data_IF_060173967515
#
_entry.id   IF_060173967515
#
_cell.length_a   1.000
_cell.length_b   1.000
_cell.length_c   1.000
_cell.angle_alpha   90.00
_cell.angle_beta   90.00
_cell.angle_gamma   90.00
#
_symmetry.space_group_name_H-M   'P 1'
#
loop_
_entity.id
_entity.type
_entity.pdbx_description
1 polymer ?
#
# COMPACT_ATOMS: atom_id res chain seq x y z
N UNK A 1 19.90 13.10 6.69
CA UNK A 1 18.70 13.53 6.49
C UNK A 1 18.67 14.59 7.01
N UNK A 2 18.24 15.76 6.09
CA UNK A 2 17.72 16.73 6.26
C UNK A 2 16.04 16.83 6.90
N UNK A 3 15.47 17.41 7.83
CA UNK A 3 14.59 17.16 8.76
C UNK A 3 13.42 18.13 8.31
N UNK A 4 12.98 17.55 7.28
CA UNK A 4 11.59 17.72 6.55
C UNK A 4 10.14 17.87 7.40
N UNK A 5 10.32 17.04 8.77
CA UNK A 5 9.19 16.65 9.48
C UNK A 5 9.29 17.68 10.78
N UNK A 6 8.05 18.38 11.48
CA UNK A 6 8.23 18.72 12.89
C UNK A 6 8.73 17.67 13.80
N UNK A 7 8.81 18.37 14.47
CA UNK A 7 9.69 17.68 16.09
C UNK A 7 8.57 16.79 16.75
N UNK A 8 7.25 17.24 16.65
CA UNK A 8 6.03 16.96 17.08
C UNK A 8 5.78 15.57 16.65
N UNK A 9 5.96 15.65 15.42
CA UNK A 9 5.78 14.00 14.48
C UNK A 9 6.73 13.15 14.68
N UNK A 10 8.14 13.86 14.98
CA UNK A 10 9.42 12.83 14.84
C UNK A 10 9.17 12.57 16.92
N UNK A 11 8.66 13.13 17.38
CA UNK A 11 8.57 12.53 18.80
C UNK A 11 7.59 11.06 18.80
N UNK A 12 6.46 11.52 18.19
CA UNK A 12 5.40 10.25 17.48
C UNK A 12 5.67 9.22 17.43
N UNK A 13 6.91 9.58 16.19
CA UNK A 13 7.63 8.14 15.47
C UNK A 13 8.20 7.68 16.13
N UNK A 14 9.25 8.12 17.09
CA UNK A 14 10.07 7.58 18.32
C UNK A 14 9.36 7.00 19.44
N UNK A 15 8.00 7.26 19.81
CA UNK A 15 7.30 6.32 20.31
C UNK A 15 6.52 5.57 20.39
N UNK A 16 6.28 5.41 18.87
CA UNK A 16 5.40 4.47 17.44
C UNK A 16 7.15 3.18 17.34
N UNK A 17 7.92 3.59 17.77
CA UNK A 17 9.25 2.62 17.56
C UNK A 17 9.53 2.29 19.18
N UNK A 18 9.53 2.86 20.04
CA UNK A 18 9.76 2.25 21.55
C UNK A 18 8.70 1.49 21.99
N UNK A 19 7.29 1.52 21.11
CA UNK A 19 6.40 0.73 21.92
C UNK A 19 6.11 -0.48 20.65
N UNK A 20 6.92 -0.50 19.54
CA UNK A 20 6.93 -2.10 18.86
C UNK A 20 6.09 -2.03 17.25
N UNK A 21 5.48 -0.73 17.48
CA UNK A 21 4.56 -0.23 16.44
C UNK A 21 5.34 -0.30 15.10
N UNK A 22 6.52 0.13 15.06
CA UNK A 22 7.35 0.43 13.95
C UNK A 22 8.72 -0.06 14.07
N UNK A 23 8.87 -1.38 13.35
CA UNK A 23 10.63 -1.64 13.56
C UNK A 23 11.24 -0.88 12.58
N UNK A 24 12.36 -0.49 12.75
CA UNK A 24 13.70 0.08 12.26
C UNK A 24 14.30 -1.16 11.58
N UNK A 25 14.30 -1.28 9.98
CA UNK A 25 15.88 -1.96 9.39
C UNK A 25 16.81 -0.55 9.16
N UNK A 26 18.04 -1.60 9.61
CA UNK A 26 19.13 -0.50 9.33
C UNK A 26 19.97 -1.73 8.35
N UNK A 27 21.64 -1.09 7.84
CA UNK A 27 22.40 -1.54 7.49
C UNK A 27 22.83 -2.63 8.60
N UNK A 28 23.13 -2.51 9.45
CA UNK A 28 23.15 -3.44 10.52
C UNK A 28 22.63 -4.77 10.17
N UNK A 29 21.20 -4.47 10.19
CA UNK A 29 20.06 -5.96 9.88
C UNK A 29 20.38 -7.00 9.27
N UNK A 30 20.41 -5.51 7.66
CA UNK A 30 20.59 -6.08 6.00
C UNK A 30 21.95 -6.64 6.25
N UNK A 31 22.69 -6.69 6.38
CA UNK A 31 24.27 -7.39 6.73
C UNK A 31 24.15 -8.51 7.73
N UNK A 32 23.78 -8.68 8.97
CA UNK A 32 22.96 -9.55 9.40
C UNK A 32 22.63 -10.83 8.78
N UNK A 33 21.48 -10.21 8.04
CA UNK A 33 20.70 -11.58 6.93
C UNK A 33 21.41 -11.60 5.83
N UNK A 34 22.56 -11.19 5.64
CA UNK A 34 23.60 -11.43 4.23
C UNK A 34 22.86 -10.10 3.02
N UNK A 35 21.50 -10.01 2.93
CA UNK A 35 20.58 -9.06 2.63
C UNK A 35 21.21 -7.72 2.04
N UNK A 36 22.47 -7.21 2.78
CA UNK A 36 22.72 -5.76 2.31
C UNK A 36 23.28 -5.23 0.92
N UNK A 37 24.55 -6.18 -0.10
CA UNK A 37 24.17 -6.01 -0.95
C UNK A 37 23.35 -6.55 -1.59
N UNK A 38 22.34 -7.20 -2.11
CA UNK A 38 21.12 -7.31 -2.78
C UNK A 38 20.24 -5.69 -2.54
N UNK A 39 19.71 -5.21 -1.38
CA UNK A 39 18.91 -3.75 -1.29
C UNK A 39 19.99 -3.20 -2.00
N UNK A 40 21.31 -2.82 -1.56
CA UNK A 40 22.03 -1.51 -2.61
C UNK A 40 21.90 -1.84 -3.90
N UNK A 41 21.88 -3.01 -4.68
CA UNK A 41 21.76 -3.43 -6.07
C UNK A 41 20.16 -3.28 -7.08
N UNK A 42 19.01 -3.19 -5.58
CA UNK A 42 18.08 -3.03 -5.72
C UNK A 42 17.64 -1.39 -5.86
N UNK A 43 18.12 -0.71 -4.83
CA UNK A 43 18.73 0.66 -5.24
C UNK A 43 18.75 1.18 -6.44
N UNK A 44 20.01 0.80 -6.24
CA UNK A 44 20.82 1.31 -7.82
C UNK A 44 19.68 1.20 -8.89
N UNK A 45 18.68 -0.01 -8.87
CA UNK A 45 18.55 -0.53 -10.22
C UNK A 45 17.07 0.82 -10.26
N UNK A 46 16.62 0.74 -9.13
CA UNK A 46 15.45 1.61 -9.06
C UNK A 46 15.46 3.11 -9.15
N UNK A 47 16.59 3.21 -8.68
CA UNK A 47 16.92 4.54 -8.88
C UNK A 47 16.88 5.19 -10.21
N UNK A 48 16.89 4.87 -11.30
CA UNK A 48 16.67 5.06 -12.64
C UNK A 48 15.49 5.30 -13.09
N UNK A 49 14.45 4.90 -12.27
CA UNK A 49 13.17 5.26 -12.37
C UNK A 49 12.38 6.48 -11.68
N UNK A 50 13.47 6.87 -10.49
CA UNK A 50 12.66 8.24 -9.85
C UNK A 50 13.78 9.49 -10.28
N UNK A 51 13.63 10.70 -9.82
CA UNK A 51 14.37 11.85 -10.20
C UNK A 51 15.68 11.95 -9.14
N UNK A 52 16.61 12.76 -9.38
CA UNK A 52 17.38 12.36 -8.44
C UNK A 52 17.20 12.81 -6.64
N UNK A 53 16.30 13.21 -6.74
CA UNK A 53 15.59 13.88 -5.18
C UNK A 53 14.97 12.89 -4.59
N UNK A 54 14.55 11.60 -5.13
CA UNK A 54 13.57 11.16 -4.68
C UNK A 54 13.78 9.33 -4.50
N UNK A 55 14.83 9.71 -3.13
CA UNK A 55 14.97 8.75 -2.98
C UNK A 55 14.47 7.66 -1.67
N UNK A 56 13.48 8.05 -1.22
CA UNK A 56 12.75 7.71 -0.19
C UNK A 56 11.93 6.64 -1.38
N UNK A 57 11.11 6.68 -2.05
CA UNK A 57 10.37 5.89 -3.19
C UNK A 57 11.38 4.64 -3.17
N UNK A 58 12.44 4.90 -3.78
CA UNK A 58 13.35 4.03 -4.60
C UNK A 58 13.50 2.90 -2.88
N UNK A 59 13.68 3.66 -1.96
CA UNK A 59 14.33 3.12 -0.62
C UNK A 59 13.08 2.03 -0.67
N UNK A 60 11.89 2.85 -0.43
CA UNK A 60 10.48 1.78 -0.02
C UNK A 60 10.57 0.14 -0.80
N UNK A 61 10.85 0.49 -2.33
CA UNK A 61 10.40 -0.40 -3.12
C UNK A 61 11.21 -1.49 -3.04
N UNK A 62 12.78 -0.96 -2.99
CA UNK A 62 14.12 -1.90 -2.58
C UNK A 62 14.02 -2.90 -1.72
N UNK A 63 13.96 -2.09 -0.22
CA UNK A 63 13.44 -2.72 0.44
C UNK A 63 12.55 -3.65 1.17
N UNK A 64 10.83 -3.64 0.44
CA UNK A 64 9.93 -4.46 0.10
C UNK A 64 10.50 -5.76 -0.50
N UNK A 65 11.31 -5.38 -1.64
CA UNK A 65 11.73 -6.10 -2.68
C UNK A 65 13.42 -7.30 -1.99
N UNK A 66 14.10 -6.78 -0.99
CA UNK A 66 14.64 -7.31 -0.46
C UNK A 66 14.46 -8.48 0.81
N UNK A 67 13.33 -7.98 1.64
CA UNK A 67 13.05 -8.37 2.87
C UNK A 67 11.98 -9.68 1.67
N UNK A 68 11.42 -9.85 0.85
CA UNK A 68 10.61 -10.62 0.15
C UNK A 68 8.83 -9.99 0.73
N UNK A 69 8.75 -8.87 0.76
CA UNK A 69 7.25 -8.86 0.72
C UNK A 69 6.79 -8.54 -0.05
N UNK A 70 5.73 -9.42 0.02
CA UNK A 70 4.04 -9.66 -0.68
C UNK A 70 3.56 -8.28 -1.39
N UNK A 71 3.44 -7.16 -0.19
CA UNK A 71 2.67 -6.16 -0.60
C UNK A 71 3.63 -5.00 -0.08
N UNK A 72 3.46 -3.43 -0.48
CA UNK A 72 3.74 -2.47 0.04
C UNK A 72 2.84 -1.53 0.31
N UNK A 73 2.23 -1.01 1.36
CA UNK A 73 1.01 -0.26 1.47
C UNK A 73 1.97 1.03 1.35
N UNK A 74 0.86 2.44 0.93
CA UNK A 74 1.68 3.56 0.55
C UNK A 74 0.40 4.10 0.04
N UNK A 75 0.11 5.84 0.45
CA UNK A 75 -0.83 6.40 -0.31
C UNK A 75 0.23 7.70 -1.00
N UNK A 76 1.12 7.13 -1.61
CA UNK A 76 1.95 8.39 -2.61
C UNK A 76 1.67 7.25 -3.89
N UNK A 77 0.57 7.84 -4.24
CA UNK A 77 -0.47 7.46 -5.84
C UNK A 77 0.09 8.38 -6.65
N UNK A 78 0.40 9.23 -6.38
CA UNK A 78 0.99 10.11 -7.70
C UNK A 78 1.76 9.53 -8.73
N UNK A 79 1.68 10.10 -9.74
CA UNK A 79 2.93 9.92 -11.36
C UNK A 79 4.45 9.85 -10.26
N UNK A 80 5.06 8.59 -10.96
CA UNK A 80 6.46 8.48 -9.86
C UNK A 80 6.68 7.95 -8.51
N UNK A 81 4.92 8.12 -7.63
CA UNK A 81 5.35 7.71 -6.55
C UNK A 81 5.26 6.02 -6.43
N UNK A 82 5.63 5.49 -5.32
CA UNK A 82 5.49 3.99 -5.29
C UNK A 82 4.66 2.94 -5.33
N UNK A 83 3.28 3.58 -5.22
CA UNK A 83 1.99 2.89 -6.16
C UNK A 83 2.20 2.86 -7.61
N UNK A 84 2.16 3.97 -7.79
CA UNK A 84 2.17 4.21 -9.74
C UNK A 84 3.43 3.11 -10.13
N UNK A 85 4.59 3.41 -9.46
CA UNK A 85 5.73 2.51 -10.16
C UNK A 85 6.09 1.10 -10.20
N UNK A 86 5.51 0.90 -8.84
CA UNK A 86 4.96 -0.73 -8.87
C UNK A 86 3.50 -1.25 -10.34
N UNK A 87 2.43 -0.56 -9.82
CA UNK A 87 1.75 -1.12 -10.79
C UNK A 87 2.14 -1.26 -12.10
N UNK A 88 3.02 -0.54 -12.73
CA UNK A 88 3.99 -0.17 -14.07
C UNK A 88 4.82 -1.20 -14.44
N UNK A 89 5.95 -1.60 -13.66
CA UNK A 89 7.02 -2.29 -13.82
C UNK A 89 6.56 -4.09 -13.96
N UNK A 90 6.56 -4.40 -14.89
CA UNK A 90 6.37 -5.70 -15.26
C UNK A 90 6.93 -6.54 -14.75
N UNK A 91 6.21 -8.06 -13.86
CA UNK A 91 6.46 -8.60 -13.12
C UNK A 91 7.03 -8.41 -12.06
N UNK A 92 6.18 -7.11 -11.10
CA UNK A 92 6.43 -7.07 -10.09
C UNK A 92 5.88 -8.01 -8.89
N UNK A 93 7.10 -9.02 -8.16
CA UNK A 93 6.12 -9.81 -7.37
C UNK A 93 5.75 -8.71 -5.90
N UNK A 94 6.23 -7.42 -5.83
CA UNK A 94 5.60 -6.86 -4.68
C UNK A 94 4.07 -6.11 -5.30
N UNK A 95 3.06 -6.25 -4.42
CA UNK A 95 1.89 -5.37 -5.04
C UNK A 95 1.36 -4.68 -4.03
N UNK A 96 1.55 -3.35 -4.66
CA UNK A 96 1.41 -2.01 -4.02
C UNK A 96 -0.01 -1.80 -3.77
N UNK A 97 -0.59 -1.63 -2.37
CA UNK A 97 -1.56 -1.12 -1.75
C UNK A 97 -1.85 0.44 -1.60
N UNK A 98 -2.91 1.07 -1.35
CA UNK A 98 -3.52 2.09 -0.87
C UNK A 98 -4.23 2.02 0.27
N UNK A 99 -4.46 2.51 1.49
CA UNK A 99 -5.31 2.60 2.45
C UNK A 99 -6.20 2.33 2.19
N UNK A 100 -6.80 2.59 1.56
CA UNK A 100 -8.48 2.22 1.04
C UNK A 100 -8.61 0.87 0.31
N UNK A 101 -7.30 0.81 -0.10
CA UNK A 101 -8.00 -1.14 -0.62
C UNK A 101 -7.51 -1.86 0.38
N UNK A 102 -6.63 -1.91 1.46
CA UNK A 102 -6.43 -2.17 2.55
C UNK A 102 -8.05 -2.74 3.09
N UNK A 103 -8.54 -1.17 3.47
CA UNK A 103 -9.70 -1.16 3.91
C UNK A 103 -10.79 -2.42 3.40
N UNK A 104 -11.36 -1.69 1.84
CA UNK A 104 -11.83 -2.72 1.13
C UNK A 104 -11.83 -4.33 1.02
N UNK A 105 -10.31 -4.94 1.16
CA UNK A 105 -9.68 -5.98 1.12
C UNK A 105 -10.62 -6.40 2.70
N UNK A 106 -10.18 -5.94 3.89
CA UNK A 106 -10.86 -6.19 4.92
C UNK A 106 -12.58 -6.33 5.32
N UNK A 107 -12.99 -5.23 4.07
CA UNK A 107 -14.30 -5.34 4.16
C UNK A 107 -14.79 -6.74 3.18
N UNK A 108 -14.13 -7.07 2.55
CA UNK A 108 -14.29 -8.14 1.39
C UNK A 108 -14.37 -9.59 2.70
N UNK A 109 -13.35 -9.73 3.43
CA UNK A 109 -12.85 -10.95 4.18
C UNK A 109 -14.07 -10.63 5.60
N UNK A 110 -14.88 -9.53 5.88
CA UNK A 110 -15.36 -9.48 6.87
C UNK A 110 -14.95 -9.24 8.06
N UNK A 111 -13.74 -8.72 8.14
CA UNK A 111 -12.95 -8.22 9.32
C UNK A 111 -13.77 -6.64 9.58
N UNK A 112 -14.22 -6.01 8.61
CA UNK A 112 -15.34 -4.83 8.99
C UNK A 112 -16.13 -4.83 8.44
N UNK A 113 -17.46 -3.76 8.88
CA UNK A 113 -18.50 -3.72 8.77
C UNK A 113 -18.20 -2.58 7.06
N UNK A 114 -19.47 -2.26 7.06
CA UNK A 114 -19.92 -0.74 6.32
C UNK A 114 -19.55 0.47 7.05
N UNK A 115 -20.24 0.38 8.41
CA UNK A 115 -19.45 1.65 9.34
C UNK A 115 -18.52 1.75 9.04
N UNK A 116 -17.73 0.49 9.67
CA UNK A 116 -16.61 0.80 10.24
C UNK A 116 -15.61 0.96 8.50
N UNK A 117 -15.65 0.42 7.51
CA UNK A 117 -14.44 0.91 6.45
C UNK A 117 -15.06 2.27 6.30
N UNK A 118 -16.26 3.15 6.64
CA UNK A 118 -16.49 4.60 6.32
C UNK A 118 -15.97 5.45 7.22
N UNK A 119 -15.90 4.73 8.61
CA UNK A 119 -15.68 5.72 9.19
C UNK A 119 -13.88 5.91 9.65
N UNK A 120 -13.49 4.26 9.15
CA UNK A 120 -11.86 4.74 8.72
C UNK A 120 -11.66 5.28 7.40
N UNK A 121 -12.10 4.92 6.76
CA UNK A 121 -11.88 6.34 5.38
C UNK A 121 -11.67 6.89 5.79
N UNK A 122 -12.49 7.95 6.08
CA UNK A 122 -12.95 9.37 6.46
C UNK A 122 -11.98 9.85 7.36
N UNK A 123 -11.65 9.33 8.42
CA UNK A 123 -10.64 9.19 9.45
C UNK A 123 -9.11 9.57 8.99
N UNK A 124 -8.74 8.78 8.25
CA UNK A 124 -7.86 8.79 7.41
C UNK A 124 -7.66 9.90 6.93
N UNK A 125 -8.35 10.34 5.84
CA UNK A 125 -8.81 10.95 4.53
C UNK A 125 -8.37 12.31 5.52
N UNK A 126 -9.43 12.66 6.79
CA UNK A 126 -9.34 14.10 7.65
C UNK A 126 -7.61 13.89 7.99
N UNK A 127 -7.23 13.26 8.90
CA UNK A 127 -6.37 13.32 9.35
C UNK A 127 -5.06 13.66 8.29
N UNK A 128 -5.02 12.77 7.19
CA UNK A 128 -3.96 13.22 5.60
C UNK A 128 -4.42 14.65 4.98
N UNK A 129 -5.43 15.49 5.41
CA UNK A 129 -5.90 16.36 4.40
C UNK A 129 -6.08 15.65 2.94
N UNK A 130 -6.89 14.55 2.82
CA UNK A 130 -6.84 13.87 1.47
C UNK A 130 -8.40 14.32 1.25
N UNK A 131 -8.41 14.70 0.15
CA UNK A 131 -10.18 15.37 -0.72
C UNK A 131 -10.64 13.74 -1.15
N UNK A 132 -10.29 12.84 -0.33
CA UNK A 132 -10.93 11.34 -1.53
C UNK A 132 -12.15 11.62 -1.44
N UNK A 133 -12.85 10.72 -2.19
CA UNK A 133 -14.07 10.11 -2.09
C UNK A 133 -13.96 8.38 -2.38
N UNK A 134 -15.18 7.80 -1.15
CA UNK A 134 -14.64 6.68 -0.94
C UNK A 134 -15.31 6.42 -2.20
N UNK A 135 -16.70 6.51 -3.22
CA UNK A 135 -17.13 6.19 -4.05
C UNK A 135 -16.36 6.13 -5.20
N UNK A 136 -16.25 7.34 -5.62
CA UNK A 136 -14.34 7.00 -6.69
C UNK A 136 -13.66 5.93 -6.02
N UNK A 137 -13.12 5.96 -5.08
CA UNK A 137 -11.95 4.98 -4.93
C UNK A 137 -12.52 3.18 -4.82
N UNK A 138 -13.97 3.29 -4.73
CA UNK A 138 -14.43 1.95 -4.51
C UNK A 138 -14.71 1.74 -5.96
N UNK A 139 -14.94 2.46 -6.52
CA UNK A 139 -14.91 2.35 -8.58
C UNK A 139 -13.52 2.22 -8.97
N UNK A 140 -12.49 2.97 -8.50
CA UNK A 140 -11.40 2.45 -8.70
C UNK A 140 -10.51 1.18 -8.48
N UNK A 141 -10.62 0.85 -7.42
CA UNK A 141 -10.43 -0.57 -6.77
C UNK A 141 -11.42 -1.77 -7.62
N UNK A 142 -12.66 -1.21 -8.18
CA UNK A 142 -13.23 -2.49 -8.96
C UNK A 142 -12.54 -2.55 -10.29
N UNK A 143 -12.18 -1.41 -10.30
CA UNK A 143 -11.77 -1.38 -12.11
C UNK A 143 -9.71 -1.78 -12.38
N UNK A 144 -9.48 -1.68 -10.75
CA UNK A 144 -7.91 -2.57 -10.96
C UNK A 144 -8.13 -4.03 -10.84
N UNK A 145 -9.18 -4.86 -10.19
CA UNK A 145 -9.09 -5.78 -9.98
C UNK A 145 -9.82 -6.84 -10.74
N UNK A 146 -11.29 -6.91 -11.59
CA UNK A 146 -11.84 -6.95 -11.91
C UNK A 146 -12.13 -6.77 -13.32
N UNK A 147 -12.39 -5.47 -13.90
CA UNK A 147 -12.80 -4.82 -15.13
C UNK A 147 -11.43 -4.24 -15.95
N UNK A 148 -10.30 -3.65 -15.44
CA UNK A 148 -9.19 -3.18 -16.50
C UNK A 148 -8.08 -3.18 -15.55
N UNK A 149 -7.42 -4.50 -14.94
CA UNK A 149 -6.10 -4.44 -14.29
C UNK A 149 -5.31 -4.16 -15.48
N UNK A 150 -4.39 -3.73 -14.18
CA UNK A 150 -2.65 -3.23 -14.84
C UNK A 150 -1.79 -4.53 -15.54
N UNK A 151 -2.14 -5.77 -14.96
CA UNK A 151 -1.33 -7.19 -15.12
C UNK A 151 -2.72 -7.80 -14.66
N UNK A 152 -2.56 -9.08 -15.74
CA UNK A 152 -3.44 -10.24 -15.26
C UNK A 152 -3.08 -10.80 -13.99
N UNK A 153 -1.87 -10.60 -13.89
CA UNK A 153 -1.42 -11.44 -12.41
C UNK A 153 -2.60 -10.94 -10.94
N UNK A 154 -2.50 -9.44 -11.09
CA UNK A 154 -3.88 -8.80 -9.98
C UNK A 154 -4.93 -9.74 -10.16
N UNK A 155 -5.49 -9.73 -11.33
CA UNK A 155 -6.95 -10.49 -11.36
C UNK A 155 -6.80 -11.64 -10.99
N UNK A 156 -5.50 -12.76 -11.41
CA UNK A 156 -5.57 -14.17 -10.28
C UNK A 156 -5.24 -14.14 -9.13
N UNK A 157 -4.63 -12.73 -8.74
CA UNK A 157 -4.03 -12.82 -7.28
C UNK A 157 -6.02 -12.63 -6.45
N UNK A 158 -6.86 -11.66 -6.94
CA UNK A 158 -8.34 -11.08 -6.79
C UNK A 158 -9.11 -12.07 -6.41
N UNK A 159 -8.98 -13.32 -7.53
CA UNK A 159 -10.01 -14.42 -8.06
C UNK A 159 -9.46 -15.48 -7.36
N UNK A 160 -8.04 -15.67 -6.45
CA UNK A 160 -7.41 -16.53 -5.26
C UNK A 160 -8.10 -16.32 -4.32
N UNK A 161 -7.80 -14.93 -4.28
CA UNK A 161 -8.18 -14.74 -2.67
C UNK A 161 -9.83 -14.56 -2.69
N UNK A 162 -10.55 -14.60 -3.35
CA UNK A 162 -12.06 -14.85 -3.10
C UNK A 162 -12.27 -16.03 -2.65
N UNK A 163 -11.84 -17.17 -3.93
CA UNK A 163 -12.09 -18.66 -3.96
C UNK A 163 -11.35 -19.45 -1.99
N UNK A 164 -10.15 -18.59 -2.38
CA UNK A 164 -9.57 -19.67 -0.72
C UNK A 164 -10.59 -18.91 0.44
N UNK A 165 -10.98 -18.00 0.45
CA UNK A 165 -12.13 -17.35 1.34
C UNK A 165 -13.35 -17.41 1.32
N UNK A 166 -13.67 -17.98 0.51
CA UNK A 166 -15.40 -17.87 0.23
C UNK A 166 -15.83 -16.74 -0.16
N UNK A 167 -15.30 -15.56 -0.56
CA UNK A 167 -15.49 -14.21 -0.78
C UNK A 167 -16.83 -14.61 -2.17
N UNK A 168 -18.19 -13.65 -1.62
CA UNK A 168 -18.72 -13.32 -2.73
C UNK A 168 -18.38 -11.73 -2.98
N UNK A 169 -17.23 -11.50 -3.48
CA UNK A 169 -17.05 -10.05 -3.95
C UNK A 169 -18.02 -9.71 -4.57
N UNK A 170 -19.40 -9.82 -5.62
CA UNK A 170 -20.13 -9.32 -5.85
C UNK A 170 -21.18 -8.76 -4.73
N UNK A 171 -21.52 -9.46 -4.06
CA UNK A 171 -22.50 -9.35 -3.23
C UNK A 171 -22.23 -8.47 -2.13
N UNK A 172 -20.97 -8.43 -1.47
CA UNK A 172 -20.36 -7.52 -0.65
C UNK A 172 -20.08 -6.13 -1.70
N UNK A 173 -19.22 -6.01 -2.36
CA UNK A 173 -19.16 -4.86 -3.35
C UNK A 173 -20.57 -4.44 -3.23
N UNK A 174 -21.94 -4.67 -3.59
CA UNK A 174 -22.94 -4.20 -3.73
C UNK A 174 -23.83 -3.65 -2.27
N UNK A 175 -23.36 -4.51 -1.22
CA UNK A 175 -23.78 -3.95 0.12
C UNK A 175 -23.15 -2.90 0.64
N UNK A 176 -21.68 -2.69 -0.07
CA UNK A 176 -20.98 -1.53 0.22
C UNK A 176 -21.71 -0.42 -0.01
N UNK A 177 -21.80 -0.63 -1.61
CA UNK A 177 -22.44 0.20 -2.57
C UNK A 177 -24.12 0.74 -2.22
N UNK A 178 -24.66 0.06 -1.84
CA UNK A 178 -26.01 0.51 -1.38
C UNK A 178 -25.78 1.52 0.06
N UNK A 179 -24.58 0.88 1.21
CA UNK A 179 -24.77 1.41 2.49
C UNK A 179 -24.32 3.44 1.99
N UNK A 180 -22.73 2.89 0.65
CA UNK A 180 -22.45 4.80 0.35
C UNK A 180 -23.31 5.65 -0.31
N UNK A 181 -23.86 5.32 -1.12
CA UNK A 181 -25.31 6.19 -1.73
C UNK A 181 -26.33 6.58 -0.85
N UNK A 182 -26.73 5.86 0.13
CA UNK A 182 -27.65 6.69 1.30
C UNK A 182 -27.24 7.70 1.76
#
# INVERSE_FOLDING_TARGET
>A
MQNQAGQDIIDKFDKDVETGKIEIITDLYLKSIGMYRVFLQHVKDLRILFDGGDLGEAYAIAMAKTLGCICLVTDDIKERGPHYTLMRIPDSEVIPFAFYEVLFLDFLEGRISEVELADAFNAVCDLSGLVWDIKSKLKSFMRRFWKDPYSEAEKVWMSIFCSQKGIDAKARIQKLWNYIIK
#
